data_IF_929650922543
#
_entry.id   IF_929650922543
#
_cell.length_a   1.000
_cell.length_b   1.000
_cell.length_c   1.000
_cell.angle_alpha   90.00
_cell.angle_beta   90.00
_cell.angle_gamma   90.00
#
_symmetry.space_group_name_H-M   'P 1'
#
loop_
_entity.id
_entity.type
_entity.pdbx_description
1 polymer ?
#
# COMPACT_ATOMS: atom_id res chain seq x y z
N UNK A 1 28.93 2.35 -22.43
CA UNK A 1 28.48 1.56 -21.00
C UNK A 1 29.61 2.10 -19.92
N UNK A 2 29.03 2.56 -18.93
CA UNK A 2 29.87 3.03 -17.77
C UNK A 2 29.73 3.23 -16.49
N UNK A 3 30.08 2.45 -15.81
CA UNK A 3 30.27 2.31 -14.01
C UNK A 3 29.56 1.63 -13.37
N UNK A 4 29.75 0.30 -13.45
CA UNK A 4 29.31 -0.67 -12.55
C UNK A 4 29.73 -0.22 -10.85
N UNK A 5 29.13 0.72 -10.60
CA UNK A 5 29.48 1.02 -8.86
C UNK A 5 28.21 0.88 -7.97
N UNK A 6 28.40 -0.18 -7.25
CA UNK A 6 27.09 -0.73 -6.51
C UNK A 6 27.11 -1.68 -5.79
N UNK A 7 26.90 -1.25 -4.25
CA UNK A 7 26.62 -3.00 -4.32
C UNK A 7 25.01 -3.31 -4.57
N UNK A 8 24.69 -4.15 -5.59
CA UNK A 8 22.98 -4.65 -5.60
C UNK A 8 22.59 -5.12 -3.84
N UNK A 9 22.39 -4.63 -3.47
CA UNK A 9 21.49 -4.56 -2.04
C UNK A 9 20.44 -5.50 -2.46
N UNK A 10 19.89 -6.77 -2.45
CA UNK A 10 18.25 -7.37 -2.57
C UNK A 10 17.88 -6.32 -1.35
N UNK A 11 17.06 -5.65 -2.18
CA UNK A 11 15.91 -4.25 -1.42
C UNK A 11 14.79 -5.74 -0.73
N UNK A 12 14.69 -5.17 0.43
CA UNK A 12 13.02 -5.69 0.81
C UNK A 12 11.97 -4.48 0.69
N UNK A 13 10.91 -5.31 0.28
CA UNK A 13 9.67 -4.55 0.37
C UNK A 13 9.33 -4.12 1.56
N UNK A 14 8.57 -2.71 1.95
CA UNK A 14 8.28 -2.55 3.13
C UNK A 14 6.60 -1.80 2.51
N UNK A 15 5.68 -3.06 3.36
CA UNK A 15 4.44 -2.28 3.37
C UNK A 15 3.97 -1.39 4.49
N UNK A 16 3.52 -0.72 4.42
CA UNK A 16 2.94 0.22 5.59
C UNK A 16 1.72 0.80 5.55
N UNK A 17 0.93 1.76 6.48
CA UNK A 17 -0.60 2.42 6.58
C UNK A 17 -0.49 3.63 7.03
N UNK A 18 -1.14 4.66 7.54
CA UNK A 18 -1.86 5.41 8.51
C UNK A 18 -3.00 5.83 8.54
N UNK A 19 -3.56 5.64 10.01
CA UNK A 19 -4.80 6.39 10.40
C UNK A 19 -4.84 7.73 10.82
N UNK A 20 -5.29 8.65 9.57
CA UNK A 20 -5.41 9.75 9.19
C UNK A 20 -5.94 10.38 11.04
N UNK A 21 -7.12 10.14 11.34
CA UNK A 21 -7.42 10.68 12.45
C UNK A 21 -6.24 10.85 14.05
N UNK A 22 -6.08 9.39 13.78
CA UNK A 22 -5.14 9.27 15.41
C UNK A 22 -3.45 9.18 15.63
N UNK A 23 -3.19 9.27 13.96
CA UNK A 23 -1.99 9.03 13.74
C UNK A 23 -0.87 7.80 13.71
N UNK A 24 -1.67 6.74 14.03
CA UNK A 24 -0.95 5.29 14.40
C UNK A 24 -0.48 5.03 13.02
N UNK A 25 0.66 4.43 12.93
CA UNK A 25 1.39 3.77 11.34
C UNK A 25 1.69 2.68 12.14
N UNK A 26 1.53 1.37 11.10
CA UNK A 26 2.03 -0.07 10.95
C UNK A 26 2.97 0.25 9.95
N UNK A 27 4.17 -0.63 9.59
CA UNK A 27 5.45 -1.03 8.60
C UNK A 27 5.72 -2.41 9.19
N UNK A 28 5.25 -2.98 7.90
CA UNK A 28 5.72 -4.58 7.49
C UNK A 28 6.95 -4.89 6.56
N UNK A 29 7.79 -5.59 6.66
CA UNK A 29 8.47 -5.95 5.86
C UNK A 29 7.78 -7.22 5.39
N UNK A 30 7.67 -7.32 3.77
CA UNK A 30 6.91 -8.05 3.21
C UNK A 30 7.98 -8.84 2.29
N UNK A 31 7.66 -9.65 1.70
CA UNK A 31 8.99 -10.30 0.67
C UNK A 31 8.35 -10.12 -0.59
N UNK A 32 7.43 -9.67 -1.08
CA UNK A 32 6.53 -9.29 -2.27
C UNK A 32 5.29 -8.31 -2.01
N UNK A 33 5.26 -7.62 -3.21
CA UNK A 33 3.77 -6.75 -3.06
C UNK A 33 2.47 -7.09 -3.77
N UNK A 34 2.39 -8.58 -3.71
CA UNK A 34 0.99 -9.06 -4.93
C UNK A 34 -0.10 -8.99 -3.21
N UNK A 35 -1.19 -9.12 -3.96
CA UNK A 35 -2.61 -9.13 -3.40
C UNK A 35 -2.15 -10.28 -1.97
N UNK A 36 -1.76 -11.46 -2.30
CA UNK A 36 -1.88 -12.08 -1.34
C UNK A 36 -1.52 -12.37 -0.06
N UNK A 37 -0.30 -11.39 -0.16
CA UNK A 37 1.14 -10.84 1.05
C UNK A 37 0.39 -9.95 1.30
N UNK A 38 -0.42 -8.59 0.67
CA UNK A 38 -0.61 -7.16 1.56
C UNK A 38 -2.16 -7.69 2.10
N UNK A 39 -2.97 -8.28 1.11
CA UNK A 39 -4.47 -8.44 1.89
C UNK A 39 -4.31 -8.92 3.52
N UNK A 40 -3.72 -9.98 3.73
CA UNK A 40 -3.95 -10.29 5.51
C UNK A 40 -3.25 -9.45 6.38
N UNK A 41 -2.34 -8.73 5.87
CA UNK A 41 -1.42 -7.53 6.95
C UNK A 41 -2.61 -6.82 6.88
N UNK A 42 -3.67 -5.99 6.07
CA UNK A 42 -4.59 -4.94 5.79
C UNK A 42 -5.73 -5.61 7.05
N UNK A 43 -6.05 -6.65 6.85
CA UNK A 43 -6.99 -7.42 7.76
C UNK A 43 -6.28 -7.29 9.29
N UNK A 44 -5.68 -7.36 9.25
CA UNK A 44 -4.75 -7.56 10.82
C UNK A 44 -4.54 -6.36 11.24
N UNK A 45 -4.38 -5.03 10.50
CA UNK A 45 -3.93 -3.54 10.89
C UNK A 45 -5.49 -2.81 10.68
N UNK A 46 -5.98 -2.83 10.10
CA UNK A 46 -7.18 -2.30 9.75
C UNK A 46 -8.83 -2.58 10.06
N UNK A 47 -9.20 -1.97 11.21
CA UNK A 47 -10.68 -2.50 11.40
C UNK A 47 -11.57 -2.57 10.52
N UNK A 48 -12.17 -3.37 10.90
CA UNK A 48 -13.81 -3.89 9.65
C UNK A 48 -14.29 -2.76 9.44
N UNK A 49 -15.06 -2.18 8.42
CA UNK A 49 -15.74 -1.05 8.61
C UNK A 49 -15.00 0.19 8.27
N UNK A 50 -13.22 -0.21 8.40
CA UNK A 50 -12.75 1.17 7.97
C UNK A 50 -12.84 1.62 6.78
N UNK A 51 -12.65 3.00 5.99
CA UNK A 51 -12.12 3.23 4.75
C UNK A 51 -11.01 3.26 4.39
N UNK A 52 -10.46 2.45 3.48
CA UNK A 52 -9.31 2.26 3.30
C UNK A 52 -9.11 3.12 1.44
N UNK A 53 -7.94 3.86 1.82
CA UNK A 53 -7.38 4.64 0.83
C UNK A 53 -5.80 4.10 -0.05
N UNK A 54 -6.03 3.63 -0.83
CA UNK A 54 -4.72 3.51 -1.95
C UNK A 54 -4.43 3.91 -3.10
N UNK A 55 -3.64 4.16 -3.11
CA UNK A 55 -3.37 4.33 -4.83
C UNK A 55 -4.47 3.50 -5.45
N UNK A 56 -4.31 3.75 -6.80
CA UNK A 56 -5.07 2.85 -8.04
C UNK A 56 -3.92 1.35 -8.58
N UNK A 57 -3.73 0.84 -7.59
CA UNK A 57 -2.41 -0.25 -7.84
C UNK A 57 -3.69 -1.86 -7.59
N UNK A 58 -3.22 -2.46 -8.82
CA UNK A 58 -3.95 -3.38 -8.95
C UNK A 58 -4.00 -4.61 -8.05
N UNK A 59 -2.91 -4.32 -7.01
CA UNK A 59 -2.87 -5.72 -5.90
C UNK A 59 -3.68 -5.34 -4.97
N UNK A 60 -4.51 -3.89 -4.84
CA UNK A 60 -5.64 -3.54 -3.95
C UNK A 60 -7.01 -3.73 -4.75
N UNK A 61 -7.18 -4.51 -5.93
CA UNK A 61 -8.70 -4.21 -6.52
C UNK A 61 -9.26 -5.24 -5.54
N UNK A 62 -8.45 -5.93 -5.28
CA UNK A 62 -9.56 -7.22 -4.29
C UNK A 62 -10.80 -6.48 -2.81
N UNK A 63 -9.81 -4.94 -2.78
CA UNK A 63 -10.85 -4.39 -1.47
C UNK A 63 -11.86 -3.63 -2.51
N UNK A 64 -11.92 -3.64 -3.61
CA UNK A 64 -13.06 -3.05 -3.85
C UNK A 64 -14.41 -3.83 -3.94
N UNK A 65 -14.31 -5.08 -3.63
CA UNK A 65 -15.13 -6.63 -3.72
C UNK A 65 -15.09 -6.86 -2.00
N UNK A 66 -14.32 -6.26 -0.92
CA UNK A 66 -14.07 -6.98 0.22
C UNK A 66 -15.37 -6.20 1.00
N UNK A 67 -15.77 -7.28 1.94
CA UNK A 67 -17.23 -6.82 2.27
C UNK A 67 -16.86 -6.02 3.77
N UNK A 68 -15.98 -6.39 4.08
CA UNK A 68 -15.47 -5.21 5.19
C UNK A 68 -14.89 -4.11 5.16
N UNK A 69 -14.45 -3.61 3.70
CA UNK A 69 -13.64 -1.95 4.11
C UNK A 69 -14.86 -1.56 2.62
N UNK A 70 -14.55 0.00 3.08
CA UNK A 70 -15.26 0.91 2.42
C UNK A 70 -13.60 1.16 1.34
N UNK A 71 -13.36 0.70 0.34
CA UNK A 71 -12.16 1.23 -0.29
C UNK A 71 -12.69 2.39 -1.36
N UNK A 72 -11.46 3.32 -1.40
CA UNK A 72 -11.12 4.70 -2.28
C UNK A 72 -9.68 4.85 -2.76
N UNK A 73 -9.72 5.15 -3.80
CA UNK A 73 -8.11 5.03 -4.95
C UNK A 73 -7.96 6.34 -5.22
N UNK A 74 -6.88 6.90 -5.21
CA UNK A 74 -6.03 8.09 -5.48
C UNK A 74 -5.05 7.64 -6.68
N UNK A 75 -5.60 8.06 -7.66
CA UNK A 75 -5.53 8.06 -9.24
C UNK A 75 -4.15 9.62 -9.15
N UNK A 76 -3.18 9.14 -9.10
CA UNK A 76 -1.91 9.93 -9.78
C UNK A 76 -2.01 10.85 -10.83
N UNK A 77 -2.71 10.11 -11.51
CA UNK A 77 -2.56 10.57 -13.11
C UNK A 77 -3.49 11.80 -13.36
N UNK A 78 -4.18 12.38 -12.26
CA UNK A 78 -5.22 13.17 -12.75
C UNK A 78 -5.15 14.29 -11.64
N UNK A 79 -4.15 14.49 -10.78
CA UNK A 79 -3.85 15.63 -9.26
C UNK A 79 -2.59 15.91 -9.60
N UNK A 80 -2.18 16.33 -10.46
CA UNK A 80 -0.91 16.97 -10.39
C UNK A 80 -1.52 18.12 -9.80
N UNK A 81 -0.70 18.27 -8.68
CA UNK A 81 -1.01 19.58 -8.13
C UNK A 81 -0.14 20.92 -8.93
N UNK A 82 -0.96 21.81 -9.50
CA UNK A 82 -0.30 22.66 -10.02
C UNK A 82 0.01 23.94 -8.60
N UNK A 83 1.59 23.77 -8.21
CA UNK A 83 1.81 24.69 -7.35
C UNK A 83 1.92 25.65 -7.48
#
# INVERSE_FOLDING_TARGET
>A
RKYNKGRILKGQWVFSGIERETNKIFIVSVPNRRTETLIPIIEKYVAAGSIIHTDSWRAYDVLRHHKNYTHKTVNHSVNFVDS
#
